data_IF_509337247012
#
_entry.id   IF_509337247012
#
_cell.length_a   1.000
_cell.length_b   1.000
_cell.length_c   1.000
_cell.angle_alpha   90.00
_cell.angle_beta   90.00
_cell.angle_gamma   90.00
#
_symmetry.space_group_name_H-M   'P 1'
#
loop_
_entity.id
_entity.type
_entity.pdbx_description
1 polymer ?
#
# COMPACT_ATOMS: atom_id res chain seq x y z
N UNK A 1 39.37 14.95 -11.46
CA UNK A 1 38.20 14.33 -10.83
C UNK A 1 37.76 15.25 -9.43
N UNK A 2 38.64 15.07 -8.81
CA UNK A 2 38.43 15.70 -7.43
C UNK A 2 38.41 16.94 -7.49
N UNK A 3 39.14 18.02 -8.50
CA UNK A 3 39.16 19.23 -8.26
C UNK A 3 37.96 19.69 -9.03
N UNK A 4 36.95 19.10 -9.87
CA UNK A 4 35.67 19.84 -9.90
C UNK A 4 34.80 19.80 -9.02
N UNK A 5 35.02 18.78 -8.01
CA UNK A 5 34.19 18.46 -6.77
C UNK A 5 33.95 19.99 -5.47
N UNK A 6 35.34 20.59 -6.02
CA UNK A 6 35.83 21.72 -4.91
C UNK A 6 34.90 22.98 -5.31
N UNK A 7 34.24 23.26 -6.86
CA UNK A 7 33.86 24.27 -7.37
C UNK A 7 32.08 23.96 -7.01
N UNK A 8 31.67 23.18 -6.76
CA UNK A 8 30.21 22.47 -6.89
C UNK A 8 29.75 23.99 -5.51
N UNK A 9 28.15 24.63 -5.90
CA UNK A 9 27.46 25.77 -5.38
C UNK A 9 27.32 24.80 -4.33
N UNK A 10 26.86 25.04 -3.10
CA UNK A 10 26.43 24.47 -1.73
C UNK A 10 25.05 23.76 -2.23
N UNK A 11 24.02 25.08 -2.79
CA UNK A 11 22.81 24.39 -3.48
C UNK A 11 22.89 22.90 -3.98
N UNK A 12 24.03 22.58 -4.65
CA UNK A 12 23.96 21.08 -5.49
C UNK A 12 24.48 20.22 -4.77
N UNK A 13 24.92 20.40 -3.17
CA UNK A 13 25.18 19.50 -2.91
C UNK A 13 24.04 18.97 -2.18
N UNK A 14 22.96 19.84 -1.81
CA UNK A 14 21.77 19.56 -1.10
C UNK A 14 20.29 18.51 -2.18
N UNK A 15 21.06 19.11 -3.51
CA UNK A 15 20.24 18.25 -4.97
C UNK A 15 20.80 16.91 -4.80
N UNK A 16 21.97 16.80 -4.56
CA UNK A 16 22.24 15.07 -5.33
C UNK A 16 22.13 14.53 -3.44
N UNK A 17 22.12 15.09 -2.75
CA UNK A 17 21.66 14.22 -1.58
C UNK A 17 20.07 13.93 -1.55
N UNK A 18 19.23 14.87 -2.39
CA UNK A 18 17.70 14.42 -2.47
C UNK A 18 18.20 12.89 -3.82
N UNK A 19 18.61 13.67 -4.29
CA UNK A 19 19.19 12.13 -6.01
C UNK A 19 19.40 11.36 -4.94
N UNK A 20 20.51 11.07 -4.05
CA UNK A 20 21.07 9.57 -3.64
C UNK A 20 19.83 9.32 -2.81
N UNK A 21 19.06 9.67 -2.39
CA UNK A 21 17.98 9.53 -1.18
C UNK A 21 16.52 8.77 -2.03
N UNK A 22 16.20 9.43 -3.10
CA UNK A 22 15.35 8.62 -4.18
C UNK A 22 15.86 7.11 -4.62
N UNK A 23 17.18 7.39 -5.01
CA UNK A 23 17.95 6.65 -5.68
C UNK A 23 17.94 4.91 -4.44
N UNK A 24 17.92 5.62 -3.39
CA UNK A 24 18.09 4.72 -2.11
C UNK A 24 16.85 4.19 -2.10
N UNK A 25 15.88 4.84 -1.94
CA UNK A 25 14.24 4.15 -1.57
C UNK A 25 13.61 3.19 -3.17
N UNK A 26 14.42 3.80 -3.81
CA UNK A 26 13.52 3.43 -4.96
C UNK A 26 14.45 1.86 -5.50
N UNK A 27 15.72 1.72 -5.32
CA UNK A 27 16.20 0.47 -5.31
C UNK A 27 15.96 -0.54 -3.94
N UNK A 28 15.49 0.01 -3.00
CA UNK A 28 15.07 -0.56 -2.22
C UNK A 28 13.94 -1.84 -2.03
N UNK A 29 12.71 -0.37 -2.28
CA UNK A 29 11.37 -0.97 -3.08
C UNK A 29 11.57 -2.02 -4.38
N UNK A 30 12.27 -1.65 -4.99
CA UNK A 30 12.52 -2.43 -6.36
C UNK A 30 13.16 -3.65 -6.11
N UNK A 31 14.28 -3.84 -5.42
CA UNK A 31 14.77 -5.18 -4.71
C UNK A 31 13.79 -5.79 -4.14
N UNK A 32 13.17 -5.24 -3.08
CA UNK A 32 12.05 -5.99 -2.13
C UNK A 32 11.00 -6.18 -3.26
N UNK A 33 10.48 -5.65 -4.22
CA UNK A 33 9.54 -5.91 -5.12
C UNK A 33 9.72 -7.55 -5.70
N UNK A 34 10.76 -6.86 -6.34
CA UNK A 34 11.22 -8.20 -7.35
C UNK A 34 11.94 -9.28 -6.63
N UNK A 35 12.32 -9.27 -5.06
CA UNK A 35 12.14 -10.78 -4.64
C UNK A 35 11.00 -11.24 -4.49
N UNK A 36 10.00 -10.58 -4.55
CA UNK A 36 8.87 -11.20 -3.95
C UNK A 36 7.92 -11.99 -4.74
N UNK A 37 8.65 -11.27 -6.30
CA UNK A 37 8.30 -12.09 -7.48
C UNK A 37 8.95 -13.42 -7.94
N UNK A 38 10.11 -13.32 -7.90
CA UNK A 38 11.48 -14.49 -7.74
C UNK A 38 10.73 -15.72 -7.26
N UNK A 39 11.45 -17.07 -7.72
CA UNK A 39 10.75 -18.49 -6.77
C UNK A 39 11.23 -18.57 -5.86
N UNK A 40 13.06 -17.68 -5.19
CA UNK A 40 13.27 -18.03 -3.98
C UNK A 40 13.26 -16.77 -3.34
N UNK A 41 11.94 -16.39 -3.69
CA UNK A 41 11.74 -14.75 -3.02
C UNK A 41 11.78 -14.55 -1.66
N UNK A 42 11.88 -13.40 -1.43
CA UNK A 42 11.25 -13.15 0.11
C UNK A 42 10.08 -14.11 1.21
N UNK A 43 8.76 -14.49 0.50
CA UNK A 43 7.98 -14.98 0.95
C UNK A 43 8.74 -16.61 0.83
N UNK A 44 7.75 -17.47 1.66
CA UNK A 44 8.30 -19.15 1.87
C UNK A 44 8.38 -19.38 2.65
N UNK A 45 8.34 -20.65 2.80
CA UNK A 45 8.11 -21.59 3.63
C UNK A 45 8.86 -22.89 3.51
N UNK A 46 9.84 -23.39 3.70
CA UNK A 46 10.20 -24.44 4.02
C UNK A 46 9.76 -25.87 3.92
N UNK A 47 9.94 -27.69 3.35
CA UNK A 47 9.01 -28.36 3.35
C UNK A 47 9.11 -28.94 5.29
N UNK A 48 9.93 -28.50 5.55
CA UNK A 48 10.24 -29.19 7.46
C UNK A 48 9.38 -28.27 8.06
N UNK A 49 9.07 -27.02 7.89
CA UNK A 49 8.18 -25.82 8.29
C UNK A 49 7.22 -26.00 7.85
N UNK A 50 6.37 -26.68 6.82
CA UNK A 50 5.32 -26.74 6.45
C UNK A 50 4.82 -28.34 7.13
N UNK A 51 5.45 -29.16 7.63
CA UNK A 51 5.61 -30.50 8.41
C UNK A 51 4.83 -29.69 9.77
N UNK A 52 5.70 -28.63 10.19
CA UNK A 52 5.25 -28.54 11.45
C UNK A 52 4.17 -27.71 12.39
N UNK A 53 3.27 -28.24 13.29
CA UNK A 53 2.28 -27.31 13.91
C UNK A 53 2.41 -26.26 13.69
N UNK A 54 1.32 -25.39 13.65
CA UNK A 54 1.18 -24.04 13.55
C UNK A 54 1.55 -23.14 14.56
N UNK A 55 1.11 -23.99 15.80
CA UNK A 55 1.41 -23.65 17.00
C UNK A 55 2.48 -23.58 17.80
N UNK A 56 3.80 -24.73 16.64
CA UNK A 56 4.85 -24.73 17.20
C UNK A 56 5.76 -23.53 15.97
N UNK A 57 5.05 -23.10 15.11
CA UNK A 57 5.95 -21.94 14.30
C UNK A 57 5.86 -20.84 15.05
N UNK A 58 7.09 -19.93 14.53
CA UNK A 58 7.21 -18.58 15.21
C UNK A 58 6.46 -17.76 13.95
N UNK A 59 5.32 -16.47 14.86
CA UNK A 59 4.18 -15.91 14.03
C UNK A 59 4.57 -15.08 12.52
N UNK A 60 6.38 -14.86 12.79
CA UNK A 60 6.55 -14.38 11.33
C UNK A 60 6.93 -15.35 10.26
N UNK A 61 6.71 -16.47 10.60
CA UNK A 61 7.02 -17.72 9.81
C UNK A 61 5.54 -18.02 8.84
N UNK A 62 4.43 -18.29 10.10
CA UNK A 62 3.31 -18.12 9.41
C UNK A 62 3.13 -16.96 8.70
N UNK A 63 3.24 -15.84 9.03
CA UNK A 63 2.77 -14.47 8.05
C UNK A 63 3.12 -14.46 6.48
N UNK A 64 4.54 -15.24 6.71
CA UNK A 64 5.42 -15.45 5.24
C UNK A 64 4.50 -16.17 4.21
N UNK A 65 4.07 -17.68 4.97
CA UNK A 65 3.20 -18.44 4.58
C UNK A 65 2.11 -18.12 3.58
N UNK A 66 1.37 -17.28 4.76
CA UNK A 66 0.23 -16.71 4.23
C UNK A 66 0.41 -15.16 2.89
N UNK A 67 1.64 -14.85 2.84
CA UNK A 67 1.50 -13.66 1.94
C UNK A 67 2.35 -14.73 0.77
N UNK A 68 2.72 -15.57 0.86
CA UNK A 68 3.27 -15.95 -0.31
C UNK A 68 2.17 -17.00 -1.24
N UNK A 69 0.78 -16.66 -1.35
CA UNK A 69 -0.01 -16.73 -1.91
C UNK A 69 -0.57 -15.55 -3.02
N UNK A 70 -1.07 -16.35 -4.38
CA UNK A 70 -1.30 -15.92 -5.40
C UNK A 70 -3.08 -15.00 -5.46
N UNK A 71 -2.83 -14.52 -5.44
CA UNK A 71 -2.12 -13.31 -6.56
C UNK A 71 -1.64 -12.01 -5.51
N UNK A 72 -1.76 -12.39 -4.07
CA UNK A 72 -1.81 -11.16 -3.00
C UNK A 72 0.30 -10.37 -3.76
N UNK A 73 1.23 -11.81 -3.17
CA UNK A 73 2.83 -11.64 -3.62
C UNK A 73 3.04 -10.91 -4.96
N UNK A 74 2.39 -11.59 -6.08
CA UNK A 74 2.74 -10.55 -7.44
C UNK A 74 2.34 -9.25 -7.28
N UNK A 75 1.05 -8.98 -6.56
CA UNK A 75 0.43 -7.51 -6.45
C UNK A 75 1.10 -7.06 -6.26
N UNK A 76 1.60 -7.03 -5.08
CA UNK A 76 2.67 -6.15 -3.90
C UNK A 76 3.74 -5.68 -4.47
N UNK A 77 4.50 -7.34 -4.80
CA UNK A 77 5.80 -7.34 -5.64
C UNK A 77 5.56 -6.32 -6.70
N UNK A 78 4.90 -6.30 -7.80
CA UNK A 78 4.79 -5.20 -8.69
C UNK A 78 4.10 -3.78 -8.26
N UNK A 79 3.98 -3.55 -7.44
CA UNK A 79 2.98 -2.04 -6.24
C UNK A 79 4.76 -1.81 -6.13
N UNK A 80 5.30 -2.54 -5.36
CA UNK A 80 7.02 -2.04 -4.57
C UNK A 80 7.63 -1.83 -5.43
N UNK A 81 7.73 -2.73 -7.13
CA UNK A 81 8.42 -2.00 -8.14
C UNK A 81 8.54 -0.68 -8.98
N UNK A 82 6.90 -0.56 -9.59
CA UNK A 82 6.74 0.81 -9.72
C UNK A 82 6.90 1.83 -8.84
N UNK A 83 6.57 1.78 -7.48
CA UNK A 83 7.14 2.56 -6.68
C UNK A 83 8.08 2.89 -6.92
N UNK A 84 9.43 1.87 -6.47
CA UNK A 84 10.76 2.37 -7.19
C UNK A 84 11.03 2.90 -8.57
N UNK A 85 10.16 2.53 -9.47
CA UNK A 85 10.57 2.88 -10.42
C UNK A 85 9.94 4.72 -10.78
N UNK A 86 8.88 4.77 -9.99
CA UNK A 86 8.72 6.16 -10.16
C UNK A 86 9.23 7.42 -8.98
N UNK A 87 10.02 6.68 -8.24
CA UNK A 87 11.30 7.66 -7.35
C UNK A 87 12.03 7.68 -8.61
N UNK A 88 12.61 6.91 -9.47
CA UNK A 88 13.62 7.03 -10.04
C UNK A 88 13.76 8.21 -10.97
N UNK A 89 12.33 8.29 -11.53
CA UNK A 89 12.12 10.03 -12.20
C UNK A 89 11.80 11.19 -11.72
N UNK A 90 12.17 12.14 -11.88
CA UNK A 90 12.10 13.32 -11.34
C UNK A 90 10.85 14.07 -11.51
N UNK A 91 10.13 13.58 -12.54
CA UNK A 91 8.47 14.06 -12.93
C UNK A 91 7.40 13.42 -12.06
N UNK A 92 7.84 12.34 -11.66
CA UNK A 92 7.17 11.26 -10.98
C UNK A 92 7.31 11.21 -9.65
N UNK A 93 8.54 11.93 -8.61
CA UNK A 93 9.10 11.51 -7.70
C UNK A 93 8.07 11.81 -6.44
N UNK A 94 7.59 12.48 -6.70
CA UNK A 94 6.18 13.14 -5.55
C UNK A 94 5.32 11.55 -5.66
N UNK A 95 4.50 11.69 -6.36
CA UNK A 95 3.74 9.83 -6.79
C UNK A 95 4.30 9.02 -6.08
N UNK A 96 5.75 8.88 -6.47
CA UNK A 96 6.46 7.65 -6.04
C UNK A 96 6.92 7.89 -4.51
N UNK A 97 6.71 8.75 -3.90
CA UNK A 97 6.83 9.14 -2.43
C UNK A 97 5.00 8.61 -1.63
N UNK A 98 4.11 9.28 -2.62
CA UNK A 98 2.97 9.21 -2.16
C UNK A 98 2.27 7.46 -2.25
N UNK A 99 2.87 7.06 -3.12
CA UNK A 99 2.58 5.26 -2.83
C UNK A 99 3.62 4.86 -1.83
N UNK A 100 4.93 5.20 -1.91
CA UNK A 100 6.20 4.81 -0.52
C UNK A 100 5.30 4.28 0.53
N UNK A 101 5.04 5.82 1.00
CA UNK A 101 4.49 6.02 2.14
C UNK A 101 3.79 4.83 2.89
N UNK A 102 2.33 4.72 2.11
CA UNK A 102 1.54 3.59 2.88
C UNK A 102 2.04 2.60 2.66
N UNK A 103 2.16 1.88 1.73
CA UNK A 103 3.20 0.47 1.20
C UNK A 103 4.07 0.26 3.00
N UNK A 104 4.95 1.41 2.62
CA UNK A 104 6.13 0.98 3.83
C UNK A 104 5.85 1.58 4.97
N UNK A 105 4.50 1.85 5.28
CA UNK A 105 4.07 1.58 6.73
C UNK A 105 3.12 0.50 6.69
N UNK A 106 2.20 0.17 6.29
CA UNK A 106 1.98 -1.69 6.46
C UNK A 106 2.87 -2.14 6.66
N UNK A 107 4.37 -2.11 5.60
CA UNK A 107 5.15 -3.46 5.99
C UNK A 107 5.33 -3.25 7.64
N UNK A 108 6.21 -1.82 7.29
CA UNK A 108 6.31 -1.37 9.07
C UNK A 108 5.60 -2.36 10.22
N UNK A 109 4.14 -1.45 9.82
CA UNK A 109 2.86 -3.04 10.88
C UNK A 109 3.03 -4.02 10.64
N UNK A 110 3.22 -4.48 9.77
CA UNK A 110 3.40 -6.18 10.08
C UNK A 110 4.38 -6.62 10.85
N UNK A 111 5.89 -5.94 10.39
CA UNK A 111 6.96 -6.23 11.13
C UNK A 111 6.95 -5.82 12.40
N UNK A 112 6.89 -4.89 12.75
CA UNK A 112 6.12 -5.11 14.71
C UNK A 112 5.42 -6.03 14.70
N UNK A 113 4.07 -6.09 14.27
CA UNK A 113 3.62 -7.23 15.06
C UNK A 113 3.64 -8.69 14.92
N UNK A 114 4.44 -9.04 13.83
CA UNK A 114 4.62 -10.24 13.62
C UNK A 114 6.29 -10.77 14.16
N UNK A 115 7.22 -9.76 13.58
CA UNK A 115 8.76 -10.09 14.06
C UNK A 115 9.30 -10.45 15.50
N UNK A 116 10.01 -11.18 15.20
CA UNK A 116 10.62 -10.92 16.54
C UNK A 116 11.03 -9.66 16.75
N UNK A 117 11.16 -9.21 18.14
CA UNK A 117 11.50 -7.74 19.04
C UNK A 117 12.98 -7.69 17.97
N UNK A 118 14.24 -8.30 18.15
CA UNK A 118 15.04 -7.82 18.07
C UNK A 118 15.02 -7.26 16.45
N UNK A 119 14.37 -8.09 15.84
CA UNK A 119 14.25 -7.72 13.82
C UNK A 119 13.48 -6.44 13.78
N UNK A 120 12.00 -7.20 14.23
CA UNK A 120 11.20 -5.66 14.19
C UNK A 120 11.83 -4.14 14.60
N UNK A 121 12.79 -3.85 15.88
CA UNK A 121 13.36 -3.20 16.28
C UNK A 121 14.51 -2.34 15.56
N UNK A 122 14.97 -3.52 14.33
CA UNK A 122 15.99 -3.36 13.28
C UNK A 122 14.84 -2.62 12.74
N UNK A 123 14.07 -3.18 11.80
CA UNK A 123 13.60 -2.52 10.78
C UNK A 123 12.80 -1.31 10.95
N UNK A 124 12.16 -1.28 12.31
CA UNK A 124 11.62 -0.19 12.59
C UNK A 124 12.55 1.37 12.57
N UNK A 125 13.99 1.30 13.18
CA UNK A 125 14.56 2.40 12.95
C UNK A 125 15.02 2.70 11.25
N UNK A 126 15.42 1.63 10.75
CA UNK A 126 15.37 1.69 9.16
C UNK A 126 14.16 2.50 8.18
N UNK A 127 12.86 1.61 8.93
CA UNK A 127 11.69 2.29 8.36
C UNK A 127 11.23 4.00 8.50
N UNK A 128 11.58 4.30 9.68
CA UNK A 128 11.61 5.82 10.12
C UNK A 128 12.61 6.44 9.43
N UNK A 129 14.17 6.19 9.43
CA UNK A 129 14.78 6.83 8.59
C UNK A 129 14.30 6.68 7.25
N UNK A 130 13.97 6.37 6.28
CA UNK A 130 13.08 6.30 5.05
C UNK A 130 11.81 6.81 5.13
N UNK A 131 11.24 7.31 6.04
CA UNK A 131 9.64 8.38 6.00
C UNK A 131 10.57 9.75 6.41
N UNK A 132 11.57 9.63 6.91
CA UNK A 132 12.67 11.18 7.17
C UNK A 132 12.98 11.48 5.72
N UNK A 133 14.04 10.54 4.60
CA UNK A 133 14.02 10.82 3.67
C UNK A 133 12.60 11.23 2.50
N UNK A 134 11.56 10.60 2.64
CA UNK A 134 10.57 11.04 2.08
C UNK A 134 10.06 12.26 2.16
N UNK A 135 9.81 12.49 3.62
CA UNK A 135 9.74 14.34 3.76
C UNK A 135 11.02 15.00 3.46
N UNK A 136 12.26 14.61 3.60
CA UNK A 136 12.94 15.46 2.91
C UNK A 136 12.63 15.50 1.56
N UNK A 137 12.41 14.74 0.77
CA UNK A 137 11.85 14.71 -0.73
C UNK A 137 10.57 15.61 -0.79
N UNK A 138 9.80 15.78 -0.08
CA UNK A 138 8.38 16.32 -0.39
C UNK A 138 8.52 17.64 0.23
N UNK A 139 9.82 18.09 0.92
CA UNK A 139 10.22 19.17 1.37
C UNK A 139 10.82 20.36 0.04
N UNK A 140 11.88 19.54 -0.17
CA UNK A 140 12.55 19.66 -1.49
C UNK A 140 11.63 20.78 -3.03
N UNK A 141 10.32 19.47 -2.80
CA UNK A 141 9.94 19.82 -3.35
C UNK A 141 8.22 20.66 -3.25
N UNK A 142 8.57 21.26 -2.46
CA UNK A 142 7.06 21.79 -1.61
C UNK A 142 6.15 22.51 -2.35
N UNK A 143 6.96 23.19 -3.48
CA UNK A 143 6.14 24.21 -4.23
C UNK A 143 5.37 23.20 -5.14
N UNK A 144 5.38 22.25 -5.80
CA UNK A 144 4.68 21.30 -6.37
C UNK A 144 4.07 20.51 -5.87
N UNK A 145 4.13 20.29 -4.67
CA UNK A 145 3.34 18.98 -3.28
C UNK A 145 1.80 20.43 -3.00
N UNK A 146 2.54 21.78 -2.45
CA UNK A 146 1.23 22.91 -2.70
C UNK A 146 0.20 23.37 -3.66
N UNK A 147 0.87 22.81 -5.41
CA UNK A 147 0.06 22.77 -6.12
C UNK A 147 -0.82 22.09 -6.34
N UNK A 148 -0.51 20.46 -6.38
CA UNK A 148 -0.80 19.31 -6.07
C UNK A 148 -2.26 19.51 -4.87
N UNK A 149 -1.91 20.09 -3.78
CA UNK A 149 -2.47 19.95 -2.60
C UNK A 149 -3.66 21.04 -2.80
N UNK A 150 -2.83 21.93 -3.51
CA UNK A 150 -4.64 22.92 -3.74
C UNK A 150 -5.55 22.77 -4.81
N UNK A 151 -4.83 21.48 -5.77
CA UNK A 151 -5.70 21.44 -7.14
C UNK A 151 -6.54 20.02 -6.37
N UNK A 152 -6.35 19.54 -5.64
CA UNK A 152 -7.06 18.17 -4.88
C UNK A 152 -8.24 19.33 -3.87
N UNK A 153 -7.80 20.00 -3.11
CA UNK A 153 -8.33 20.09 -1.84
C UNK A 153 -9.18 21.81 -1.92
N UNK A 154 -8.56 22.95 -2.48
CA UNK A 154 -9.18 24.04 -2.44
C UNK A 154 -9.87 24.48 -3.88
N UNK A 155 -9.93 23.49 -4.74
CA UNK A 155 -11.03 23.48 -5.55
C UNK A 155 -12.60 23.64 -5.65
N UNK A 156 -12.65 22.79 -4.40
CA UNK A 156 -13.97 22.28 -4.34
C UNK A 156 -14.69 23.15 -3.42
N UNK A 157 -15.56 23.84 -4.32
CA UNK A 157 -16.86 24.62 -4.09
C UNK A 157 -17.68 23.80 -3.38
N UNK A 158 -17.88 23.87 -2.02
CA UNK A 158 -18.94 23.40 -1.34
C UNK A 158 -20.42 23.94 -1.47
N UNK A 159 -20.72 24.33 -2.86
CA UNK A 159 -22.11 24.76 -3.04
C UNK A 159 -22.83 23.55 -2.86
N UNK A 160 -23.87 22.98 -2.25
CA UNK A 160 -24.82 22.36 -1.96
C UNK A 160 -25.40 22.13 -3.40
N UNK A 161 -25.36 20.97 -4.30
CA UNK A 161 -25.35 20.66 -5.32
C UNK A 161 -27.44 19.86 -5.28
N UNK A 162 -27.23 19.53 -4.37
CA UNK A 162 -28.52 18.64 -3.89
C UNK A 162 -29.64 19.35 -2.67
N UNK A 163 -31.16 19.42 -3.10
CA UNK A 163 -32.10 19.25 -1.33
C UNK A 163 -31.10 18.48 -0.31
N UNK A 164 -31.54 19.10 0.72
CA UNK A 164 -30.96 18.30 1.94
C UNK A 164 -32.03 17.15 2.45
N UNK A 165 -32.71 16.65 1.82
CA UNK A 165 -33.47 15.90 2.00
C UNK A 165 -32.77 14.44 1.17
N UNK A 166 -32.31 14.59 0.09
CA UNK A 166 -31.19 14.14 -0.34
C UNK A 166 -29.89 13.50 0.21
N UNK A 167 -29.31 14.46 0.45
CA UNK A 167 -28.27 14.15 1.92
C UNK A 167 -28.86 13.40 2.75
N UNK A 168 -29.94 13.52 3.53
CA UNK A 168 -30.82 12.52 4.32
C UNK A 168 -30.45 11.00 4.03
N UNK A 169 -30.91 11.00 2.32
CA UNK A 169 -30.99 9.51 2.10
C UNK A 169 -29.69 8.59 1.56
N UNK A 170 -28.90 9.33 1.57
CA UNK A 170 -27.35 8.86 1.13
C UNK A 170 -27.17 7.69 1.62
N UNK A 171 -27.54 7.41 3.34
CA UNK A 171 -27.17 5.89 3.30
C UNK A 171 -27.77 5.13 2.95
N UNK A 172 -29.21 5.64 2.84
CA UNK A 172 -29.69 4.37 2.04
C UNK A 172 -29.35 3.84 1.22
N UNK A 173 -29.00 4.87 0.28
CA UNK A 173 -28.46 4.44 -1.27
C UNK A 173 -27.37 4.04 -1.09
N UNK A 174 -26.89 4.40 -0.26
CA UNK A 174 -25.18 3.53 -0.02
C UNK A 174 -25.52 1.96 -0.16
N UNK A 175 -26.68 1.76 1.28
CA UNK A 175 -26.94 0.38 0.93
C UNK A 175 -27.70 -0.20 0.32
N UNK A 176 -28.90 0.38 -0.52
CA UNK A 176 -29.30 -0.10 -1.69
C UNK A 176 -28.08 -0.52 -3.03
N UNK A 177 -26.77 0.02 -2.94
CA UNK A 177 -25.45 0.14 -3.77
C UNK A 177 -24.91 -1.40 -3.27
N UNK A 178 -24.76 -1.55 -1.82
CA UNK A 178 -23.90 -2.27 -1.35
C UNK A 178 -24.71 -3.14 -1.83
N UNK A 179 -25.73 -3.28 -2.21
CA UNK A 179 -26.73 -5.34 -2.37
C UNK A 179 -26.51 -5.25 -3.95
N UNK A 180 -26.21 -4.35 -5.36
CA UNK A 180 -26.70 -4.53 -6.26
C UNK A 180 -25.42 -5.24 -6.78
N UNK A 181 -24.63 -5.55 -6.38
CA UNK A 181 -23.76 -6.95 -6.93
C UNK A 181 -24.28 -8.12 -6.23
N UNK A 182 -24.62 -8.48 -5.40
CA UNK A 182 -25.38 -10.03 -5.32
C UNK A 182 -26.73 -9.93 -6.15
N UNK A 183 -27.73 -9.08 -6.47
CA UNK A 183 -28.50 -9.55 -7.30
C UNK A 183 -28.21 -10.50 -8.32
N UNK A 184 -27.22 -10.28 -9.34
CA UNK A 184 -27.21 -10.94 -10.26
C UNK A 184 -27.22 -12.86 -9.58
N UNK A 185 -26.79 -12.63 -8.69
CA UNK A 185 -26.47 -14.09 -8.03
C UNK A 185 -27.78 -14.21 -7.28
N UNK A 186 -28.36 -13.99 -6.56
CA UNK A 186 -29.63 -14.08 -6.19
C UNK A 186 -30.46 -14.26 -7.19
N UNK A 187 -30.63 -13.55 -8.23
CA UNK A 187 -31.42 -13.98 -9.41
C UNK A 187 -31.18 -15.61 -10.34
N UNK A 188 -29.98 -15.96 -9.97
CA UNK A 188 -29.40 -17.00 -10.62
C UNK A 188 -30.00 -18.22 -9.59
N UNK A 189 -29.86 -18.24 -8.45
CA UNK A 189 -29.83 -18.77 -7.28
C UNK A 189 -31.64 -19.30 -7.16
N UNK A 190 -32.55 -18.27 -7.28
CA UNK A 190 -33.44 -18.20 -7.28
C UNK A 190 -34.55 -19.10 -8.33
N UNK A 191 -33.45 -19.17 -9.55
CA UNK A 191 -33.98 -19.93 -10.93
C UNK A 191 -33.29 -21.36 -10.50
N UNK A 192 -32.38 -21.75 -9.98
CA UNK A 192 -31.59 -22.57 -10.20
C UNK A 192 -32.08 -23.84 -8.49
N UNK A 193 -31.64 -22.85 -7.55
CA UNK A 193 -31.80 -23.89 -6.44
C UNK A 193 -32.54 -22.65 -5.33
N UNK A 194 -33.63 -22.92 -5.31
CA UNK A 194 -34.73 -21.59 -4.61
C UNK A 194 -34.09 -21.83 -3.05
N UNK A 195 -33.75 -23.22 -2.24
CA UNK A 195 -33.80 -23.29 -1.21
C UNK A 195 -32.21 -22.67 -0.76
N UNK A 196 -31.21 -22.53 -1.47
CA UNK A 196 -30.04 -21.56 -1.48
C UNK A 196 -30.43 -20.51 -1.28
N UNK A 197 -31.26 -19.99 -2.04
CA UNK A 197 -31.52 -18.18 -2.50
C UNK A 197 -32.01 -17.59 -1.11
N UNK A 198 -32.99 -18.67 -0.39
CA UNK A 198 -33.44 -18.24 1.05
C UNK A 198 -32.30 -18.26 2.29
N UNK A 199 -31.53 -18.73 2.06
CA UNK A 199 -30.43 -18.84 2.73
C UNK A 199 -29.68 -17.61 2.47
N UNK A 200 -29.08 -17.29 0.97
CA UNK A 200 -28.38 -16.12 0.67
C UNK A 200 -29.46 -15.20 1.26
N UNK A 201 -30.58 -14.90 1.04
CA UNK A 201 -30.97 -13.56 1.50
C UNK A 201 -30.89 -13.60 3.04
N UNK A 202 -30.99 -14.46 4.28
CA UNK A 202 -31.31 -14.82 5.42
C UNK A 202 -29.82 -14.21 5.86
N UNK A 203 -28.72 -14.23 4.97
CA UNK A 203 -26.92 -13.87 5.51
C UNK A 203 -26.86 -12.72 5.05
N UNK A 204 -27.38 -11.79 3.77
CA UNK A 204 -27.63 -10.36 3.90
C UNK A 204 -28.37 -9.52 4.76
N UNK A 205 -29.75 -10.25 5.69
CA UNK A 205 -30.35 -9.42 6.58
C UNK A 205 -29.40 -9.68 7.53
N UNK A 206 -28.78 -10.97 7.74
CA UNK A 206 -28.00 -10.83 9.06
C UNK A 206 -26.73 -10.33 8.99
N UNK A 207 -26.45 -10.07 8.03
CA UNK A 207 -25.28 -8.28 7.71
C UNK A 207 -25.26 -7.28 8.20
N UNK A 208 -27.29 -7.08 7.79
CA UNK A 208 -27.52 -5.53 7.61
C UNK A 208 -28.17 -4.96 9.21
N UNK A 209 -28.82 -6.16 9.95
CA UNK A 209 -29.29 -6.11 11.24
C UNK A 209 -28.62 -6.67 12.12
#
# INVERSE_FOLDING_TARGET
MIAKLRTIPKNRYWEYFILVARFLLAATFFSYGYSKITENGQFGISPQELATPIKDLHLFRVMWYLFDHEPFKTTIGILQMMTGILLLFHRTAILGVLFFIPIAANILLMDISFMPEGLAMGFTKRFIWYFILCFLILWNDKERVKIIWNAVIKKFSMKRKFPIVLYVLVPVFALVLEILPSIPQLLFYCITEPAKSIESIKHILNILF
#
